data_IF_093870683793
#
_entry.id   IF_093870683793
#
_cell.length_a   1.000
_cell.length_b   1.000
_cell.length_c   1.000
_cell.angle_alpha   90.00
_cell.angle_beta   90.00
_cell.angle_gamma   90.00
#
_symmetry.space_group_name_H-M   'P 1'
#
loop_
_entity.id
_entity.type
_entity.pdbx_description
1 polymer ?
#
# COMPACT_ATOMS: atom_id res chain seq x y z
N UNK A 1 17.52 -0.25 -15.64
CA UNK A 1 18.34 -0.05 -16.80
C UNK A 1 19.76 0.71 -16.40
N UNK A 2 20.78 -0.20 -16.92
CA UNK A 2 21.80 0.57 -16.85
C UNK A 2 22.90 1.00 -17.79
N UNK A 3 22.39 2.36 -18.60
CA UNK A 3 23.80 3.27 -19.41
C UNK A 3 24.74 3.56 -18.61
N UNK A 4 26.02 2.80 -19.27
CA UNK A 4 26.98 3.10 -18.67
C UNK A 4 28.03 3.18 -19.95
N UNK A 5 28.90 4.23 -20.09
CA UNK A 5 29.84 4.23 -21.47
C UNK A 5 29.19 3.48 -22.50
N UNK A 6 28.09 4.00 -23.00
CA UNK A 6 27.28 3.15 -24.01
C UNK A 6 26.34 1.69 -24.09
N UNK A 7 27.05 0.77 -22.71
CA UNK A 7 26.61 -0.36 -22.99
C UNK A 7 25.26 -0.04 -22.44
N UNK A 8 24.47 -0.59 -22.69
CA UNK A 8 22.61 -0.75 -22.39
C UNK A 8 22.69 -2.33 -21.75
N UNK A 9 22.17 -1.99 -20.33
CA UNK A 9 22.05 -3.78 -19.91
C UNK A 9 20.77 -3.57 -19.07
N UNK A 10 20.39 -4.31 -18.89
CA UNK A 10 18.88 -4.75 -17.83
C UNK A 10 19.40 -5.71 -16.81
N UNK A 11 19.21 -5.14 -15.52
CA UNK A 11 20.26 -5.94 -14.32
C UNK A 11 18.97 -6.49 -13.30
N UNK A 12 18.51 -7.07 -12.70
CA UNK A 12 17.47 -7.80 -11.65
C UNK A 12 18.59 -7.72 -10.42
N UNK A 13 17.99 -7.22 -9.53
CA UNK A 13 19.06 -7.41 -7.90
C UNK A 13 17.74 -7.77 -6.90
N UNK A 14 18.05 -8.73 -5.93
CA UNK A 14 17.65 -9.11 -4.73
C UNK A 14 17.94 -8.21 -3.57
N UNK A 15 16.89 -7.65 -3.08
CA UNK A 15 17.94 -6.71 -1.41
C UNK A 15 16.93 -7.91 -0.88
N UNK A 16 17.20 -7.92 0.56
CA UNK A 16 17.43 -8.65 1.94
C UNK A 16 16.71 -10.31 1.47
N UNK A 17 16.08 -10.80 2.54
CA UNK A 17 15.45 -12.07 2.40
C UNK A 17 16.55 -13.04 1.94
N UNK A 18 17.58 -13.20 2.04
CA UNK A 18 18.37 -14.10 1.25
C UNK A 18 19.07 -14.88 3.35
N UNK A 19 19.09 -15.75 2.41
CA UNK A 19 19.89 -16.87 3.38
C UNK A 19 21.74 -16.48 3.70
N UNK A 20 22.03 -15.60 2.93
CA UNK A 20 22.91 -14.97 3.03
C UNK A 20 23.05 -13.44 3.87
N UNK A 21 22.09 -12.96 4.42
CA UNK A 21 21.54 -11.72 5.39
C UNK A 21 21.96 -12.52 6.54
N UNK A 22 22.74 -11.37 7.15
CA UNK A 22 23.34 -11.63 8.41
C UNK A 22 22.62 -10.31 9.61
N UNK A 23 22.77 -10.17 10.84
CA UNK A 23 22.08 -8.84 11.69
C UNK A 23 23.11 -7.97 11.50
N UNK A 24 24.31 -8.02 10.72
CA UNK A 24 25.11 -6.64 10.38
C UNK A 24 24.62 -6.23 9.06
N UNK A 25 24.02 -7.01 8.34
CA UNK A 25 23.39 -6.80 6.83
C UNK A 25 22.10 -7.08 6.43
N UNK A 26 20.96 -6.92 7.33
CA UNK A 26 19.86 -7.29 6.67
C UNK A 26 19.33 -7.31 5.65
N UNK A 27 20.09 -6.32 4.70
CA UNK A 27 19.73 -6.33 3.60
C UNK A 27 20.45 -6.82 2.62
N UNK A 28 21.39 -7.61 2.19
CA UNK A 28 22.22 -7.51 1.50
C UNK A 28 21.60 -7.59 -0.23
N UNK A 29 22.22 -6.78 -0.83
CA UNK A 29 22.17 -6.68 -2.27
C UNK A 29 22.44 -7.91 -2.84
N UNK A 30 22.10 -8.55 -4.11
CA UNK A 30 22.55 -10.08 -4.47
C UNK A 30 22.44 -9.48 -6.39
N UNK A 31 23.34 -9.22 -7.28
CA UNK A 31 22.53 -8.90 -8.48
C UNK A 31 22.51 -10.51 -8.83
N UNK A 32 21.26 -10.96 -9.67
CA UNK A 32 20.53 -12.36 -9.67
C UNK A 32 20.63 -12.50 -11.43
N UNK A 33 20.82 -11.24 -12.24
CA UNK A 33 21.03 -11.36 -13.67
C UNK A 33 21.40 -9.95 -14.41
N UNK A 34 22.12 -10.27 -15.31
CA UNK A 34 22.59 -9.24 -16.14
C UNK A 34 22.17 -9.55 -17.89
N UNK A 35 21.81 -8.93 -18.18
CA UNK A 35 21.00 -9.30 -19.76
C UNK A 35 21.50 -7.94 -20.72
N UNK A 36 22.65 -8.03 -21.18
CA UNK A 36 23.66 -7.35 -22.04
C UNK A 36 23.23 -7.49 -23.23
N UNK A 37 23.50 -8.75 -24.15
CA UNK A 37 23.29 -8.42 -25.20
C UNK A 37 21.82 -8.05 -25.84
N UNK A 38 20.67 -8.85 -25.13
CA UNK A 38 19.39 -8.49 -25.54
C UNK A 38 19.51 -7.26 -25.51
N UNK A 39 19.71 -6.69 -24.63
CA UNK A 39 19.15 -5.54 -23.99
C UNK A 39 19.55 -4.49 -25.39
N UNK A 40 20.90 -4.43 -25.32
CA UNK A 40 21.80 -3.76 -26.48
C UNK A 40 20.89 -4.03 -28.19
N UNK A 41 20.40 -5.22 -28.47
CA UNK A 41 19.86 -5.54 -30.02
C UNK A 41 18.46 -4.31 -29.73
N UNK A 42 17.80 -3.88 -28.44
CA UNK A 42 17.08 -3.11 -28.57
C UNK A 42 17.07 -1.65 -28.21
N UNK A 43 17.75 -0.93 -27.06
CA UNK A 43 18.48 0.00 -26.63
C UNK A 43 19.72 0.38 -27.78
N UNK A 44 19.41 0.89 -28.51
CA UNK A 44 20.91 1.23 -29.77
C UNK A 44 21.26 2.56 -29.40
N UNK A 45 22.55 3.11 -29.85
CA UNK A 45 23.19 4.35 -29.60
C UNK A 45 21.69 5.52 -30.40
N UNK A 46 21.15 4.88 -31.21
CA UNK A 46 20.11 5.75 -31.87
C UNK A 46 18.90 6.00 -31.51
N UNK A 47 18.61 5.06 -30.32
CA UNK A 47 17.24 5.41 -29.31
C UNK A 47 17.59 6.12 -27.82
N UNK A 48 18.79 5.81 -27.72
CA UNK A 48 19.25 5.98 -26.34
C UNK A 48 18.74 6.85 -25.71
N UNK A 49 18.38 8.36 -26.22
CA UNK A 49 17.98 9.33 -25.83
C UNK A 49 16.14 9.30 -25.71
N UNK A 50 15.55 8.29 -26.24
CA UNK A 50 14.22 8.21 -26.10
C UNK A 50 13.55 7.77 -24.91
N UNK A 51 12.37 7.96 -24.93
CA UNK A 51 11.27 7.38 -23.63
C UNK A 51 11.47 6.29 -23.68
N UNK A 52 11.90 5.12 -22.75
CA UNK A 52 11.79 3.41 -22.94
C UNK A 52 10.47 3.13 -22.26
N UNK A 53 9.56 2.13 -22.35
CA UNK A 53 9.27 1.49 -21.10
C UNK A 53 9.62 0.42 -20.67
N UNK A 54 10.08 0.29 -19.49
CA UNK A 54 10.37 -1.12 -18.98
C UNK A 54 9.08 -1.74 -18.34
N UNK A 55 9.00 -2.99 -18.26
CA UNK A 55 7.86 -3.56 -18.04
C UNK A 55 8.94 -4.87 -17.09
N UNK A 56 8.60 -5.23 -15.79
CA UNK A 56 8.63 -6.80 -14.94
C UNK A 56 7.40 -6.84 -14.56
N UNK A 57 7.24 -8.42 -15.40
CA UNK A 57 5.61 -9.27 -15.22
C UNK A 57 6.18 -10.41 -14.30
N UNK A 58 5.91 -11.04 -13.11
CA UNK A 58 5.97 -11.61 -12.02
C UNK A 58 4.69 -12.79 -11.86
N UNK A 59 5.52 -13.81 -12.20
CA UNK A 59 4.13 -14.83 -11.89
C UNK A 59 5.05 -16.31 -11.36
N UNK A 60 4.42 -16.31 -10.14
CA UNK A 60 4.71 -17.05 -9.50
C UNK A 60 6.43 -17.42 -9.04
N UNK A 61 7.19 -17.93 -9.21
CA UNK A 61 8.72 -17.86 -9.48
C UNK A 61 9.28 -17.38 -10.64
N UNK A 62 8.43 -17.04 -11.59
CA UNK A 62 9.30 -16.40 -12.94
C UNK A 62 9.10 -15.23 -12.73
N UNK A 63 10.15 -14.01 -13.17
CA UNK A 63 10.29 -12.70 -13.48
C UNK A 63 10.29 -12.59 -15.65
N UNK A 64 9.53 -11.94 -15.44
CA UNK A 64 10.21 -11.96 -17.29
C UNK A 64 10.22 -10.31 -17.37
N UNK A 65 11.18 -9.72 -18.25
CA UNK A 65 11.61 -8.48 -18.29
C UNK A 65 11.55 -7.74 -19.73
N UNK A 66 10.87 -6.95 -20.19
CA UNK A 66 11.10 -6.72 -21.12
C UNK A 66 10.62 -4.78 -21.17
N UNK A 67 11.34 -4.37 -22.39
CA UNK A 67 11.85 -2.95 -22.81
C UNK A 67 11.13 -2.68 -24.13
N UNK A 68 10.35 -1.60 -24.16
CA UNK A 68 9.41 -1.46 -25.16
C UNK A 68 8.54 -2.57 -25.46
N UNK A 69 8.41 -3.21 -24.92
CA UNK A 69 7.17 -4.53 -25.06
C UNK A 69 8.18 -6.14 -25.62
N UNK A 70 9.09 -5.46 -25.97
CA UNK A 70 9.98 -6.63 -26.54
C UNK A 70 10.45 -7.49 -25.02
N UNK A 71 10.53 -8.89 -25.16
CA UNK A 71 10.64 -9.63 -24.12
C UNK A 71 12.15 -9.74 -23.92
N UNK A 72 12.90 -9.19 -23.10
CA UNK A 72 14.48 -9.44 -23.15
C UNK A 72 14.79 -10.58 -22.94
N UNK A 73 14.30 -11.65 -21.38
CA UNK A 73 14.18 -12.25 -20.83
C UNK A 73 13.42 -12.96 -19.78
N UNK A 74 13.98 -13.63 -18.97
CA UNK A 74 12.97 -14.60 -18.27
C UNK A 74 13.90 -15.05 -17.00
N UNK A 75 14.23 -14.84 -16.06
CA UNK A 75 14.56 -15.33 -14.49
C UNK A 75 13.60 -16.05 -14.09
N UNK A 76 14.28 -17.76 -13.55
CA UNK A 76 13.23 -18.57 -12.30
C UNK A 76 14.11 -18.78 -11.09
N UNK A 77 13.81 -18.00 -10.12
CA UNK A 77 14.15 -18.08 -8.99
C UNK A 77 13.34 -18.79 -7.56
N UNK A 78 13.60 -19.42 -7.28
CA UNK A 78 12.97 -20.56 -6.14
C UNK A 78 13.23 -19.74 -4.74
N UNK A 79 12.29 -19.45 -4.23
CA UNK A 79 11.98 -18.74 -3.09
C UNK A 79 11.98 -17.85 -2.32
N UNK A 80 11.93 -17.35 -4.17
CA UNK A 80 12.64 -15.29 -4.17
C UNK A 80 11.17 -14.83 -4.47
N UNK A 81 10.34 -15.26 -5.38
CA UNK A 81 8.93 -14.73 -6.36
C UNK A 81 7.92 -15.23 -5.26
N UNK A 82 8.15 -15.61 -4.37
CA UNK A 82 7.24 -15.98 -3.38
C UNK A 82 6.33 -17.27 -3.11
N UNK A 83 7.04 -18.63 -3.83
CA UNK A 83 6.45 -19.92 -4.07
C UNK A 83 7.46 -20.86 -2.52
N UNK A 84 8.64 -20.47 -2.17
CA UNK A 84 9.19 -20.98 -0.98
C UNK A 84 9.98 -20.19 -0.17
N UNK A 85 10.21 -19.18 0.99
CA UNK A 85 11.05 -19.19 1.74
C UNK A 85 10.99 -20.13 2.49
N UNK A 86 12.61 -19.92 2.79
CA UNK A 86 12.98 -20.90 4.23
C UNK A 86 12.47 -20.52 5.31
N UNK A 87 11.69 -21.81 5.86
CA UNK A 87 10.48 -21.03 7.07
C UNK A 87 11.11 -20.76 8.06
N UNK A 88 12.43 -20.49 8.21
CA UNK A 88 12.96 -20.20 9.49
C UNK A 88 12.89 -18.77 9.66
N UNK A 89 13.24 -17.76 8.26
CA UNK A 89 13.47 -17.00 8.60
C UNK A 89 12.10 -16.43 8.28
N UNK A 90 10.73 -16.48 8.16
CA UNK A 90 9.81 -15.80 7.98
C UNK A 90 8.76 -16.58 8.74
N UNK A 91 8.99 -17.68 9.07
CA UNK A 91 8.25 -18.20 9.82
C UNK A 91 8.74 -19.01 11.23
N UNK A 92 9.13 -18.27 12.45
CA UNK A 92 10.07 -19.03 13.28
C UNK A 92 9.34 -20.33 14.44
N UNK A 93 8.03 -20.43 13.59
CA UNK A 93 7.63 -22.03 13.59
C UNK A 93 7.61 -23.05 13.11
N UNK A 94 8.53 -23.00 11.87
CA UNK A 94 9.29 -23.93 11.08
C UNK A 94 8.29 -24.19 9.77
N UNK A 95 7.41 -23.87 9.43
CA UNK A 95 6.34 -24.42 9.04
C UNK A 95 6.60 -23.88 7.40
N UNK A 96 7.26 -24.53 6.46
CA UNK A 96 8.08 -24.48 5.28
C UNK A 96 6.36 -24.26 4.06
N UNK A 97 5.43 -23.36 4.54
CA UNK A 97 4.21 -23.07 3.67
C UNK A 97 4.96 -21.98 2.77
N UNK A 98 4.45 -22.15 1.46
CA UNK A 98 4.56 -21.16 0.44
C UNK A 98 4.15 -19.62 0.96
N UNK A 99 4.91 -18.60 1.08
CA UNK A 99 4.39 -17.41 1.39
C UNK A 99 4.64 -17.04 -0.15
N UNK A 100 3.14 -16.37 -0.40
CA UNK A 100 2.87 -15.79 -1.74
C UNK A 100 3.55 -14.14 -1.63
N UNK A 101 4.92 -14.46 -2.41
CA UNK A 101 5.83 -13.33 -2.48
C UNK A 101 6.07 -12.87 -3.80
N UNK A 102 5.94 -11.77 -4.38
CA UNK A 102 5.89 -10.79 -3.33
C UNK A 102 4.58 -9.91 -3.00
N UNK A 103 4.49 -9.64 -1.99
CA UNK A 103 3.37 -8.74 -1.69
C UNK A 103 4.46 -7.35 -2.13
N UNK A 104 3.73 -6.35 -3.00
CA UNK A 104 4.18 -5.12 -3.16
C UNK A 104 4.11 -4.17 -1.84
N UNK A 105 4.65 -4.20 -1.00
CA UNK A 105 4.85 -3.24 -0.05
C UNK A 105 5.42 -2.10 -0.47
N UNK A 106 6.53 -1.53 -1.47
CA UNK A 106 6.71 -0.19 -1.97
C UNK A 106 7.56 -0.77 -3.38
N UNK A 107 7.07 0.58 -3.97
CA UNK A 107 7.62 0.58 -5.52
C UNK A 107 7.96 2.25 -5.43
N UNK A 108 8.97 2.28 -6.35
CA UNK A 108 9.52 3.67 -6.76
C UNK A 108 10.55 3.63 -7.69
N UNK A 109 11.38 4.67 -7.41
CA UNK A 109 12.49 4.96 -8.42
C UNK A 109 13.62 5.39 -7.86
N UNK A 110 14.73 4.62 -8.97
CA UNK A 110 16.53 4.94 -8.14
C UNK A 110 17.04 5.36 -9.69
N UNK A 111 17.58 6.33 -9.56
CA UNK A 111 18.75 6.60 -10.11
C UNK A 111 20.12 6.66 -9.38
N UNK A 112 20.97 6.20 -10.14
CA UNK A 112 22.22 5.78 -9.07
C UNK A 112 23.25 7.00 -9.25
N UNK A 113 24.71 6.94 -8.50
CA UNK A 113 25.78 7.84 -8.00
C UNK A 113 25.94 8.51 -8.99
N UNK A 114 25.90 10.14 -9.27
CA UNK A 114 25.93 10.67 -10.31
C UNK A 114 25.13 10.76 -11.74
N UNK A 115 23.88 10.19 -11.46
CA UNK A 115 23.34 10.29 -12.56
C UNK A 115 21.64 10.80 -12.36
N UNK A 116 20.91 11.02 -13.30
CA UNK A 116 19.72 11.90 -12.76
C UNK A 116 18.60 10.86 -14.26
N UNK A 117 17.76 10.52 -13.45
CA UNK A 117 16.50 9.71 -14.18
C UNK A 117 15.38 10.43 -14.12
N UNK A 118 14.47 10.64 -15.13
CA UNK A 118 13.36 10.75 -15.23
C UNK A 118 12.22 9.82 -15.72
N UNK A 119 11.32 10.12 -15.03
CA UNK A 119 10.31 8.93 -15.25
C UNK A 119 8.50 9.55 -15.52
N UNK A 120 8.19 9.20 -16.44
CA UNK A 120 6.66 9.76 -16.37
C UNK A 120 5.79 9.01 -15.92
N UNK A 121 5.98 7.67 -15.64
CA UNK A 121 4.28 6.72 -15.22
C UNK A 121 5.08 5.73 -14.42
N UNK A 122 4.75 5.13 -13.53
CA UNK A 122 4.68 3.87 -12.55
C UNK A 122 3.07 3.29 -12.84
N UNK A 123 3.16 2.17 -13.49
CA UNK A 123 1.98 1.30 -13.20
C UNK A 123 2.32 -0.15 -12.59
N UNK A 124 1.13 0.04 -11.80
CA UNK A 124 1.30 -2.00 -11.73
C UNK A 124 -0.26 -2.70 -11.44
N UNK A 125 -0.25 -3.50 -12.14
CA UNK A 125 -1.54 -4.46 -12.43
C UNK A 125 -1.13 -5.95 -12.15
N UNK A 126 -2.60 -6.61 -11.98
CA UNK A 126 -2.82 -8.17 -11.39
C UNK A 126 -2.64 -8.69 -12.80
N UNK A 127 -1.34 -9.77 -13.06
CA UNK A 127 -1.23 -10.17 -14.30
C UNK A 127 -2.26 -11.37 -14.74
N UNK A 128 -3.29 -11.69 -13.99
CA UNK A 128 -4.31 -12.41 -14.04
C UNK A 128 -5.68 -11.72 -14.50
N UNK A 129 -5.36 -10.17 -14.29
CA UNK A 129 -6.44 -9.31 -14.29
C UNK A 129 -6.06 -7.82 -14.44
N UNK A 130 -5.85 -7.68 -15.95
CA UNK A 130 -5.01 -6.54 -16.52
C UNK A 130 -6.15 -5.79 -16.34
N UNK A 131 -7.25 -5.98 -16.67
CA UNK A 131 -8.01 -4.50 -16.57
C UNK A 131 -7.91 -3.95 -14.66
N UNK A 132 -7.97 -4.87 -14.00
CA UNK A 132 -7.40 -3.94 -12.51
C UNK A 132 -5.71 -3.47 -12.26
N UNK A 133 -5.75 -2.17 -12.31
CA UNK A 133 -4.67 -1.10 -11.77
C UNK A 133 -4.88 -1.54 -10.30
N UNK A 134 -3.78 -1.83 -9.95
CA UNK A 134 -3.47 -1.60 -8.53
C UNK A 134 -2.79 0.01 -8.83
N UNK A 135 -2.57 0.21 -9.02
CA UNK A 135 -0.97 1.59 -9.10
C UNK A 135 -1.25 1.86 -10.39
N UNK A 136 -1.63 3.81 -10.36
CA UNK A 136 -1.34 4.23 -11.22
C UNK A 136 -0.50 5.79 -10.45
N UNK A 137 0.56 5.63 -10.54
CA UNK A 137 1.46 7.30 -10.32
C UNK A 137 1.84 8.08 -11.95
N UNK A 138 1.53 9.34 -12.05
CA UNK A 138 1.85 10.15 -12.87
C UNK A 138 2.32 11.86 -11.85
N UNK A 139 2.90 12.26 -12.71
CA UNK A 139 3.80 13.39 -12.72
C UNK A 139 2.46 14.73 -12.09
N UNK A 140 1.45 14.48 -12.86
CA UNK A 140 -0.39 15.04 -12.58
C UNK A 140 -0.82 14.81 -11.49
N UNK A 141 -0.31 13.60 -11.02
CA UNK A 141 -1.42 12.65 -10.13
C UNK A 141 -2.13 11.53 -10.05
N UNK A 142 -2.43 11.00 -9.53
CA UNK A 142 -2.94 8.99 -9.46
C UNK A 142 -4.84 9.44 -10.04
N UNK A 143 -5.25 8.42 -10.51
CA UNK A 143 -6.37 8.54 -10.86
C UNK A 143 -7.44 9.44 -10.42
N UNK A 144 -8.52 9.52 -10.82
CA UNK A 144 -9.32 10.42 -9.86
C UNK A 144 -8.72 11.72 -8.90
N UNK A 145 -7.75 12.53 -9.62
CA UNK A 145 -7.09 13.50 -9.22
C UNK A 145 -6.86 14.17 -7.57
N UNK A 146 -6.39 12.76 -7.46
CA UNK A 146 -5.31 12.46 -6.50
C UNK A 146 -4.15 12.60 -6.51
N UNK A 147 -3.58 13.69 -5.75
CA UNK A 147 -2.18 13.24 -5.41
C UNK A 147 -1.11 12.72 -5.24
N UNK A 148 -0.24 12.65 -6.30
CA UNK A 148 0.76 11.14 -6.73
C UNK A 148 0.96 10.94 -5.18
N UNK A 149 1.53 9.71 -4.63
CA UNK A 149 2.29 9.54 -3.87
C UNK A 149 3.85 9.51 -3.22
N UNK A 150 4.08 10.14 -4.65
CA UNK A 150 5.62 11.08 -4.68
C UNK A 150 5.36 12.55 -4.95
N UNK A 151 4.31 12.59 -4.82
CA UNK A 151 4.51 14.37 -4.94
C UNK A 151 4.96 15.23 -4.42
N UNK A 152 5.30 14.91 -3.02
CA UNK A 152 5.81 15.73 -1.70
C UNK A 152 7.27 15.27 -1.84
N UNK A 153 8.03 14.42 -2.55
CA UNK A 153 9.28 13.21 -2.27
C UNK A 153 9.96 13.80 -4.01
N UNK A 154 9.27 14.08 -5.18
CA UNK A 154 9.80 14.02 -5.95
C UNK A 154 9.79 15.24 -7.00
N UNK A 155 10.78 16.27 -7.48
CA UNK A 155 10.24 17.32 -8.42
C UNK A 155 9.98 17.04 -9.60
N UNK A 156 8.78 17.49 -10.17
CA UNK A 156 8.05 17.24 -11.81
C UNK A 156 9.09 18.67 -12.00
N UNK A 157 9.58 17.75 -13.28
CA UNK A 157 10.53 19.28 -14.51
C UNK A 157 10.08 18.36 -15.69
N UNK A 158 9.77 19.80 -16.44
CA UNK A 158 8.80 19.30 -17.89
C UNK A 158 7.87 18.14 -17.78
N UNK A 159 6.92 18.11 -17.04
CA UNK A 159 6.41 16.74 -16.80
C UNK A 159 6.69 15.53 -16.15
N UNK A 160 7.82 15.43 -16.16
CA UNK A 160 8.33 14.07 -15.66
C UNK A 160 8.81 13.86 -14.20
N UNK A 161 8.34 13.07 -13.26
CA UNK A 161 9.48 12.81 -11.94
C UNK A 161 10.74 13.32 -12.26
N UNK A 162 11.84 14.08 -11.61
CA UNK A 162 13.09 14.00 -11.66
C UNK A 162 13.34 13.15 -10.78
N UNK A 163 14.41 12.19 -10.72
CA UNK A 163 15.57 11.44 -9.54
C UNK A 163 16.88 11.86 -10.05
N UNK A 164 17.52 12.20 -8.81
CA UNK A 164 18.56 12.34 -8.93
C UNK A 164 19.93 12.02 -7.70
N UNK A 165 20.81 10.90 -7.66
CA UNK A 165 21.57 10.61 -6.53
C UNK A 165 21.09 9.33 -5.65
N UNK A 166 19.63 9.12 -5.79
CA UNK A 166 18.67 8.55 -4.90
C UNK A 166 17.79 7.46 -5.11
N UNK A 167 17.08 7.21 -4.29
CA UNK A 167 16.32 6.10 -4.56
C UNK A 167 14.90 6.84 -3.69
N UNK A 168 13.97 6.51 -4.36
CA UNK A 168 12.68 6.99 -3.88
C UNK A 168 11.18 6.25 -3.84
N UNK A 169 10.71 5.45 -2.81
CA UNK A 169 10.29 4.23 -2.35
C UNK A 169 8.97 5.36 -1.99
N UNK A 170 8.09 4.65 -1.86
CA UNK A 170 6.31 4.90 -1.20
C UNK A 170 5.61 3.34 -1.63
N UNK A 171 4.70 2.90 -0.24
CA UNK A 171 4.19 2.05 -0.18
C UNK A 171 2.35 2.36 -0.72
N UNK A 172 2.39 2.16 -2.10
CA UNK A 172 0.92 2.37 -2.66
C UNK A 172 -0.17 1.83 -2.09
N UNK A 173 0.10 0.74 -0.64
CA UNK A 173 -1.37 0.63 0.29
C UNK A 173 -1.01 1.22 1.31
N UNK A 174 -0.07 1.92 1.18
CA UNK A 174 -0.13 3.14 2.64
C UNK A 174 -1.15 4.18 2.74
N UNK A 175 -2.31 3.93 2.91
CA UNK A 175 -3.46 5.05 3.24
C UNK A 175 -3.13 5.43 4.08
N UNK A 176 -3.18 7.08 3.86
CA UNK A 176 -3.46 8.03 4.94
C UNK A 176 -4.73 7.58 6.01
N UNK A 177 -4.33 7.56 6.74
CA UNK A 177 -5.18 7.20 7.98
C UNK A 177 -6.87 8.04 7.66
N UNK A 178 -7.93 7.76 7.54
CA UNK A 178 -9.08 7.98 6.67
C UNK A 178 -10.23 8.90 8.04
N UNK A 179 -9.96 10.38 8.02
CA UNK A 179 -10.61 11.06 8.92
C UNK A 179 -12.28 11.49 8.29
N UNK A 180 -13.24 10.78 8.85
CA UNK A 180 -14.36 10.65 8.30
C UNK A 180 -15.28 11.98 8.98
N UNK A 181 -16.15 12.92 8.83
CA UNK A 181 -16.71 13.74 9.51
C UNK A 181 -18.29 13.93 8.57
N UNK A 182 -19.07 13.58 9.97
CA UNK A 182 -20.63 14.19 9.27
C UNK A 182 -21.57 15.10 10.66
N UNK A 183 -22.60 15.12 10.22
CA UNK A 183 -23.41 15.89 11.01
C UNK A 183 -24.78 15.35 11.97
N UNK A 184 -25.00 15.35 12.75
CA UNK A 184 -26.06 14.60 13.10
C UNK A 184 -27.22 16.23 13.87
N UNK A 185 -27.92 15.93 13.42
CA UNK A 185 -29.27 17.09 13.86
C UNK A 185 -30.63 16.72 15.06
N UNK A 186 -30.36 17.25 16.21
CA UNK A 186 -30.72 17.31 17.39
C UNK A 186 -32.11 18.34 17.57
N UNK A 187 -33.15 17.69 17.86
CA UNK A 187 -34.55 18.84 16.75
C UNK A 187 -34.00 19.78 18.75
N UNK A 188 -34.19 21.34 18.11
CA UNK A 188 -34.06 22.04 18.88
C UNK A 188 -35.53 22.00 20.06
N UNK A 189 -36.47 22.07 19.63
CA UNK A 189 -37.87 22.31 20.18
C UNK A 189 -38.26 21.36 21.09
N UNK A 190 -37.59 20.09 21.05
CA UNK A 190 -38.04 19.23 22.05
C UNK A 190 -36.79 18.99 22.96
N UNK A 191 -36.93 18.51 24.19
CA UNK A 191 -36.34 17.86 25.32
C UNK A 191 -35.19 16.33 25.00
N UNK A 192 -33.79 15.92 24.86
CA UNK A 192 -33.49 14.97 24.49
C UNK A 192 -33.59 14.05 25.66
N UNK A 193 -33.92 13.21 25.56
CA UNK A 193 -34.46 12.31 26.75
C UNK A 193 -32.91 11.01 26.76
N UNK A 194 -32.51 10.74 25.47
CA UNK A 194 -31.58 9.95 25.17
C UNK A 194 -30.64 9.56 24.24
N UNK A 195 -29.66 9.46 23.69
CA UNK A 195 -29.09 9.85 22.56
C UNK A 195 -28.40 8.53 22.66
N UNK A 196 -28.13 7.15 21.87
CA UNK A 196 -27.28 6.01 21.42
C UNK A 196 -26.46 6.05 20.52
N UNK A 197 -25.26 5.74 20.24
CA UNK A 197 -24.42 5.83 19.27
C UNK A 197 -24.34 4.11 19.48
N UNK A 198 -24.53 3.73 18.04
CA UNK A 198 -23.88 2.29 17.57
C UNK A 198 -23.30 2.41 16.48
N UNK A 199 -21.75 1.59 17.11
CA UNK A 199 -20.95 1.98 15.95
C UNK A 199 -19.96 0.56 16.03
N UNK A 200 -19.65 0.27 14.70
CA UNK A 200 -18.79 -0.92 14.11
C UNK A 200 -17.70 -0.43 13.16
N UNK A 201 -16.30 -0.95 12.63
CA UNK A 201 -15.68 -0.75 11.87
C UNK A 201 -15.37 -1.91 11.20
N UNK A 202 -14.81 -1.67 9.83
CA UNK A 202 -13.62 -3.21 9.59
C UNK A 202 -12.21 -2.05 9.77
N UNK A 203 -11.33 -2.82 10.52
CA UNK A 203 -10.42 -1.68 11.41
C UNK A 203 -10.54 -1.30 12.18
N UNK A 204 -9.78 -0.10 12.82
CA UNK A 204 -9.89 0.35 14.57
C UNK A 204 -10.86 1.66 14.37
N UNK A 205 -11.54 1.78 14.88
CA UNK A 205 -11.61 3.59 14.80
C UNK A 205 -11.49 4.11 15.78
N UNK A 206 -11.29 5.99 16.22
CA UNK A 206 -11.58 6.28 17.19
C UNK A 206 -12.66 7.49 16.67
N UNK A 207 -13.89 7.61 17.88
CA UNK A 207 -14.87 8.70 17.60
C UNK A 207 -15.06 9.75 18.43
N UNK A 208 -15.48 10.86 18.23
CA UNK A 208 -15.41 11.94 18.92
C UNK A 208 -16.88 12.92 18.17
N UNK A 209 -17.35 13.26 19.78
CA UNK A 209 -19.07 14.09 18.80
C UNK A 209 -18.53 15.41 19.52
N UNK A 210 -18.46 16.57 18.44
CA UNK A 210 -18.49 17.50 19.00
C UNK A 210 -16.89 17.99 19.76
N UNK A 211 -16.06 17.42 19.36
CA UNK A 211 -14.69 17.30 19.23
C UNK A 211 -14.41 16.59 20.53
N UNK A 212 -15.39 15.80 21.91
CA UNK A 212 -15.26 15.18 22.75
C UNK A 212 -15.02 13.32 22.91
N UNK A 213 -14.34 13.15 22.94
CA UNK A 213 -14.39 11.19 22.97
C UNK A 213 -15.13 10.89 23.64
N UNK A 214 -15.71 9.74 22.79
CA UNK A 214 -17.21 9.14 23.07
C UNK A 214 -16.87 7.84 24.57
N UNK A 215 -15.19 7.56 24.45
CA UNK A 215 -15.28 6.64 25.37
C UNK A 215 -13.52 6.81 25.48
N UNK A 216 -13.04 5.96 26.73
CA UNK A 216 -11.59 6.02 26.98
C UNK A 216 -11.05 4.41 26.27
N UNK A 217 -11.94 3.30 25.91
CA UNK A 217 -11.27 2.58 25.64
C UNK A 217 -10.98 2.27 23.97
N UNK A 218 -9.47 1.47 24.07
CA UNK A 218 -8.79 1.20 22.94
C UNK A 218 -9.03 0.23 21.97
N UNK A 219 -8.88 0.27 21.21
CA UNK A 219 -8.61 -0.83 19.87
C UNK A 219 -10.10 -1.37 19.30
N UNK A 220 -10.67 -0.82 19.33
CA UNK A 220 -12.36 -0.57 18.93
C UNK A 220 -12.26 -1.08 17.72
N UNK A 221 -13.68 -2.42 17.15
CA UNK A 221 -14.63 -2.53 17.70
C UNK A 221 -14.19 -4.22 18.57
N UNK A 222 -12.81 -4.04 18.76
CA UNK A 222 -11.99 -5.16 18.93
C UNK A 222 -11.33 -6.41 17.56
N UNK A 223 -10.32 -7.48 18.36
CA UNK A 223 -10.27 -8.21 17.11
C UNK A 223 -11.61 -9.14 16.79
N UNK A 224 -12.17 -9.72 15.85
CA UNK A 224 -13.01 -10.78 15.39
C UNK A 224 -12.65 -11.58 14.74
N UNK A 225 -13.56 -12.83 14.33
CA UNK A 225 -13.60 -13.78 12.99
C UNK A 225 -14.23 -12.85 11.63
N UNK A 226 -13.75 -12.07 11.52
CA UNK A 226 -14.76 -11.22 10.98
C UNK A 226 -15.27 -11.29 9.68
N UNK A 227 -15.16 -12.99 8.70
CA UNK A 227 -16.03 -13.82 7.80
C UNK A 227 -16.55 -14.16 8.56
N UNK A 228 -16.95 -14.57 9.98
CA UNK A 228 -18.38 -14.77 10.89
C UNK A 228 -19.31 -13.97 11.54
N UNK A 229 -18.39 -13.12 12.53
CA UNK A 229 -19.30 -11.99 12.65
C UNK A 229 -18.43 -10.56 12.57
N UNK A 230 -18.59 -9.54 13.44
CA UNK A 230 -18.53 -8.08 13.43
C UNK A 230 -19.16 -8.05 14.83
N UNK A 231 -18.13 -7.57 15.56
CA UNK A 231 -18.55 -6.79 17.10
C UNK A 231 -19.22 -5.30 16.87
N UNK A 232 -20.10 -4.90 17.33
CA UNK A 232 -20.16 -3.46 17.66
C UNK A 232 -20.27 -2.83 18.97
N UNK A 233 -19.95 -1.96 19.01
CA UNK A 233 -20.04 -1.05 20.31
C UNK A 233 -21.66 -0.09 20.55
N UNK A 234 -21.97 0.12 21.61
CA UNK A 234 -23.02 1.00 21.90
C UNK A 234 -22.65 2.15 22.77
N UNK A 235 -22.72 3.39 23.07
CA UNK A 235 -22.07 4.26 23.72
C UNK A 235 -23.57 5.36 24.10
N UNK A 236 -23.93 5.61 25.67
CA UNK A 236 -24.35 6.71 25.35
C UNK A 236 -23.32 7.94 25.40
N UNK A 237 -24.06 8.93 24.04
CA UNK A 237 -24.07 9.98 23.76
C UNK A 237 -24.43 11.07 24.29
N UNK A 238 -25.87 10.90 25.25
CA UNK A 238 -26.63 12.32 25.21
C UNK A 238 -26.14 13.33 25.78
N UNK A 239 -24.98 13.16 26.76
CA UNK A 239 -24.27 14.27 27.49
C UNK A 239 -23.66 15.49 26.41
N UNK A 240 -23.28 14.48 25.09
CA UNK A 240 -22.10 15.13 24.20
C UNK A 240 -23.12 15.68 22.95
N UNK A 241 -24.47 15.50 23.12
CA UNK A 241 -25.04 16.38 22.44
C UNK A 241 -25.68 17.39 22.53
N UNK A 242 -26.17 18.57 21.73
CA UNK A 242 -26.57 19.67 21.66
C UNK A 242 -27.54 19.97 21.09
N UNK A 243 -28.63 20.82 21.52
CA UNK A 243 -29.94 21.31 20.13
C UNK A 243 -29.37 21.62 18.76
N UNK A 244 -29.76 21.19 18.43
CA UNK A 244 -29.36 21.75 17.14
C UNK A 244 -27.99 20.50 16.32
N UNK A 245 -27.50 21.11 15.75
CA UNK A 245 -26.20 20.67 14.82
C UNK A 245 -25.14 20.29 15.48
N UNK A 246 -25.01 18.93 15.42
CA UNK A 246 -24.05 18.50 16.14
C UNK A 246 -22.62 17.60 15.45
N UNK A 247 -21.55 17.77 15.38
CA UNK A 247 -20.54 17.23 14.86
C UNK A 247 -20.16 15.94 15.42
N UNK A 248 -20.44 14.92 13.92
CA UNK A 248 -19.77 13.85 14.32
C UNK A 248 -18.09 13.46 13.47
N UNK A 249 -17.32 13.31 14.03
CA UNK A 249 -15.91 12.94 13.53
C UNK A 249 -14.94 11.70 14.12
N UNK A 250 -15.11 10.58 12.76
CA UNK A 250 -14.14 9.46 12.92
C UNK A 250 -12.97 9.32 12.63
N UNK A 251 -11.78 8.62 12.81
CA UNK A 251 -10.34 8.47 12.23
C UNK A 251 -10.89 6.97 12.26
N UNK A 252 -10.08 5.95 11.23
CA UNK A 252 -10.27 4.95 10.72
C UNK A 252 -8.76 4.58 10.74
N UNK A 253 -8.29 3.35 11.34
CA UNK A 253 -7.01 2.80 10.76
C UNK A 253 -7.20 1.14 10.50
N UNK A 254 -6.52 0.44 9.77
CA UNK A 254 -5.99 -0.96 9.33
C UNK A 254 -6.35 -2.06 10.44
N UNK A 255 -5.71 -1.61 11.76
CA UNK A 255 -6.45 -2.65 12.58
C UNK A 255 -5.66 -3.83 12.53
N UNK A 256 -6.72 -5.01 12.85
CA UNK A 256 -6.44 -6.32 12.12
C UNK A 256 -7.18 -7.05 11.17
N UNK A 257 -7.99 -5.54 10.53
CA UNK A 257 -8.94 -6.22 9.27
C UNK A 257 -8.10 -6.50 8.06
N UNK A 258 -7.14 -5.26 7.99
CA UNK A 258 -6.23 -5.14 6.93
C UNK A 258 -4.93 -5.00 7.26
N UNK A 259 -3.87 -4.59 6.49
CA UNK A 259 -2.34 -5.12 7.01
C UNK A 259 -1.80 -6.41 7.44
N UNK A 260 -0.21 -6.47 8.13
CA UNK A 260 0.13 -7.43 8.89
C UNK A 260 -0.97 -7.40 9.53
N UNK A 261 -1.76 -8.75 10.22
CA UNK A 261 -1.90 -9.11 11.29
C UNK A 261 -1.32 -9.55 12.47
N UNK A 262 -0.30 -10.06 12.15
CA UNK A 262 0.52 -10.48 13.57
C UNK A 262 1.84 -10.68 12.36
N UNK A 263 3.07 -11.06 13.29
CA UNK A 263 4.33 -11.40 12.71
C UNK A 263 4.59 -12.56 11.52
N UNK A 264 2.87 -13.22 11.30
CA UNK A 264 3.09 -14.26 9.80
C UNK A 264 2.39 -13.43 8.96
N UNK A 265 3.70 -13.50 7.97
CA UNK A 265 3.53 -12.35 6.94
C UNK A 265 2.03 -13.07 6.12
N UNK A 266 1.87 -14.36 5.96
CA UNK A 266 0.91 -14.52 5.19
C UNK A 266 -0.82 -14.41 5.72
N UNK A 267 -0.86 -13.81 6.52
CA UNK A 267 -1.85 -13.02 7.56
C UNK A 267 -2.38 -11.51 6.93
N UNK A 268 -1.44 -10.90 6.05
CA UNK A 268 -1.29 -9.68 5.68
C UNK A 268 -2.90 -9.56 4.52
N UNK A 269 -3.79 -8.35 4.75
CA UNK A 269 -5.18 -8.47 4.19
C UNK A 269 -5.77 -9.19 4.35
N UNK A 270 -6.06 -10.61 5.25
CA UNK A 270 -6.64 -11.65 5.52
C UNK A 270 -8.16 -11.43 5.22
N UNK A 271 -8.32 -10.47 5.41
CA UNK A 271 -9.89 -9.95 5.81
C UNK A 271 -10.37 -8.86 4.70
N UNK A 272 -9.37 -8.12 4.23
CA UNK A 272 -9.72 -7.15 3.50
C UNK A 272 -8.46 -6.09 3.29
N UNK A 273 -8.97 -5.56 2.23
CA UNK A 273 -7.88 -4.19 2.12
C UNK A 273 -8.46 -2.98 1.91
N UNK A 274 -9.77 -2.90 2.57
CA UNK A 274 -10.16 -1.54 2.65
C UNK A 274 -11.19 -1.53 4.15
N UNK A 275 -10.83 -0.51 4.49
CA UNK A 275 -11.70 0.17 6.29
C UNK A 275 -12.86 0.39 5.52
N UNK A 276 -13.48 0.63 6.37
CA UNK A 276 -14.93 0.85 6.39
C UNK A 276 -15.57 1.13 7.53
N UNK A 277 -16.60 2.03 8.05
CA UNK A 277 -17.62 2.24 9.16
C UNK A 277 -18.94 2.31 9.23
N UNK A 278 -19.70 1.81 9.69
CA UNK A 278 -21.06 1.79 10.11
C UNK A 278 -21.18 2.45 11.39
N UNK A 279 -21.95 3.32 11.37
CA UNK A 279 -22.48 4.34 12.53
C UNK A 279 -23.86 4.32 12.90
N UNK A 280 -24.57 4.55 13.45
CA UNK A 280 -25.66 4.44 13.36
C UNK A 280 -26.42 5.28 15.26
N UNK A 281 -26.67 6.51 14.97
CA UNK A 281 -27.31 7.25 16.28
C UNK A 281 -29.10 7.45 16.20
N UNK A 282 -29.62 6.86 17.53
CA UNK A 282 -30.87 6.71 18.00
C UNK A 282 -31.25 7.71 19.21
N UNK A 283 -31.78 8.70 18.86
CA UNK A 283 -32.46 9.86 19.68
C UNK A 283 -34.06 9.54 20.03
N UNK A 284 -33.98 9.56 21.42
CA UNK A 284 -35.46 9.71 22.10
C UNK A 284 -35.51 11.03 22.70
N UNK A 285 -36.71 11.54 22.74
CA UNK A 285 -37.19 12.74 23.17
C UNK A 285 -37.96 13.02 24.09
N UNK A 286 -38.22 13.85 24.86
CA UNK A 286 -39.08 13.78 25.98
C UNK A 286 -40.49 14.04 25.33
N UNK A 287 -42.10 13.77 25.43
CA UNK A 287 -42.77 14.38 24.48
C UNK A 287 -43.93 15.37 25.16
#
# INVERSE_FOLDING_TARGET
VCLEDGDARLEIYRVGYAPEDTAEKPFAVTKLVNWKEKTQEILTPENADAFHKLTVEVDGNVAYAYVDGILVDAIEEHGFFGTKVSGRQLNPRGNNDVLPYPRLNEIGFYAGKGTTGYFKNLTVRNVRKPSAEIVRETPEGRLEGEKSIFADQIPVENGYFKVEDSQITADPSHHSIPMLRSCISCQKEKKLASARLYITARGIYDCRINGQEITKDLLRPGLTQYDHRMNYQTYDITGLMKPGRNGIGVTLASGWWSEAQTFVVKNFNYFGDKESLLAKVVMKYED
#
